data_IF_643604780075
#
_entry.id   IF_643604780075
#
_cell.length_a   1.000
_cell.length_b   1.000
_cell.length_c   1.000
_cell.angle_alpha   90.00
_cell.angle_beta   90.00
_cell.angle_gamma   90.00
#
_symmetry.space_group_name_H-M   'P 1'
#
loop_
_entity.id
_entity.type
_entity.pdbx_description
1 polymer ?
#
# COMPACT_ATOMS: atom_id res chain seq x y z
N UNK A 1 59.53 9.48 5.15
CA UNK A 1 58.75 9.31 6.27
C UNK A 1 57.44 9.59 6.07
N UNK A 2 56.90 8.86 5.50
CA UNK A 2 55.33 8.70 4.59
C UNK A 2 53.92 8.54 5.96
N UNK A 3 53.39 9.11 6.05
CA UNK A 3 52.20 9.34 7.00
C UNK A 3 51.22 7.85 6.18
N UNK A 4 51.07 6.70 7.45
CA UNK A 4 49.88 6.15 7.16
C UNK A 4 48.56 6.32 6.48
N UNK A 5 48.38 4.53 6.26
CA UNK A 5 46.79 4.52 5.63
C UNK A 5 45.77 5.20 5.98
N UNK A 6 45.07 5.89 5.97
CA UNK A 6 43.58 5.97 5.99
C UNK A 6 42.53 5.07 5.27
N UNK A 7 41.84 4.25 5.81
CA UNK A 7 41.45 3.64 5.34
C UNK A 7 39.96 4.24 4.91
N UNK A 8 39.88 4.72 3.07
CA UNK A 8 38.68 5.48 3.13
C UNK A 8 37.14 4.33 3.63
N UNK A 9 36.75 5.06 4.57
CA UNK A 9 35.03 4.75 4.72
C UNK A 9 34.34 4.90 3.43
N UNK A 10 34.15 3.44 3.26
CA UNK A 10 32.55 3.74 2.35
C UNK A 10 31.41 4.80 3.21
N UNK A 11 31.39 5.88 2.26
CA UNK A 11 29.96 6.69 2.72
C UNK A 11 29.10 5.71 2.94
N UNK A 12 27.97 5.64 3.74
CA UNK A 12 27.38 4.23 3.78
C UNK A 12 26.61 4.61 3.00
N UNK A 13 25.77 2.89 2.33
CA UNK A 13 25.32 2.53 1.87
C UNK A 13 23.66 3.34 2.50
N UNK A 14 23.00 4.26 1.49
CA UNK A 14 21.85 4.82 2.28
C UNK A 14 20.73 4.25 1.53
N UNK A 15 21.11 2.78 2.76
CA UNK A 15 19.47 2.31 3.10
C UNK A 15 18.66 3.08 2.77
N UNK A 16 17.74 2.76 1.94
CA UNK A 16 16.21 3.17 1.67
C UNK A 16 15.55 2.74 2.89
N UNK A 17 15.97 3.69 3.87
CA UNK A 17 15.08 3.83 5.34
C UNK A 17 13.99 4.71 5.09
N UNK A 18 12.56 4.21 4.71
CA UNK A 18 11.77 5.02 4.91
C UNK A 18 10.67 4.79 6.13
N UNK A 19 11.34 5.48 6.81
CA UNK A 19 11.02 5.25 8.54
C UNK A 19 10.95 6.25 9.08
N UNK A 20 10.37 7.35 8.57
CA UNK A 20 9.86 8.56 9.31
C UNK A 20 8.64 8.46 9.64
N UNK A 21 8.33 8.30 11.11
CA UNK A 21 7.21 8.93 11.87
C UNK A 21 6.51 10.44 11.15
N UNK A 22 4.93 10.25 11.42
CA UNK A 22 4.13 10.66 10.56
C UNK A 22 3.38 12.16 10.82
N UNK A 23 3.60 12.66 10.05
CA UNK A 23 2.54 14.38 10.68
C UNK A 23 1.94 14.92 9.14
N UNK A 24 0.68 14.68 9.19
CA UNK A 24 -0.44 15.48 8.99
C UNK A 24 -1.07 15.64 7.22
N UNK A 25 -0.31 15.06 6.51
CA UNK A 25 -1.13 14.58 4.80
C UNK A 25 -0.55 13.05 4.52
N UNK A 26 -1.55 12.16 4.66
CA UNK A 26 -1.18 10.68 4.34
C UNK A 26 -1.08 10.89 2.85
N UNK A 27 0.23 10.56 2.73
CA UNK A 27 0.63 10.45 1.44
C UNK A 27 0.53 9.31 0.86
N UNK A 28 0.58 8.73 -0.81
CA UNK A 28 0.24 7.28 -1.72
C UNK A 28 1.28 6.68 -0.85
N UNK A 29 2.87 7.09 -0.88
CA UNK A 29 3.59 6.02 -0.27
C UNK A 29 3.66 5.60 1.18
N UNK A 30 2.69 6.56 2.34
CA UNK A 30 2.74 6.23 3.47
C UNK A 30 1.95 4.54 3.59
N UNK A 31 0.68 4.98 2.30
CA UNK A 31 -0.49 4.10 2.68
C UNK A 31 0.05 2.64 1.67
N UNK A 32 0.77 2.96 0.91
CA UNK A 32 1.73 1.96 0.29
C UNK A 32 2.59 1.28 1.19
N UNK A 33 3.65 1.69 2.00
CA UNK A 33 4.38 1.43 3.21
C UNK A 33 3.17 0.30 3.98
N UNK A 34 2.17 0.74 4.48
CA UNK A 34 1.31 0.43 5.29
C UNK A 34 1.01 -1.38 4.78
N UNK A 35 0.66 -1.35 3.73
CA UNK A 35 0.41 -2.57 2.89
C UNK A 35 1.14 -3.21 2.24
N UNK A 36 2.88 -2.98 2.57
CA UNK A 36 3.35 -3.98 2.59
C UNK A 36 4.36 -4.38 3.69
N UNK A 37 3.98 -3.39 4.89
CA UNK A 37 4.61 -3.93 6.05
C UNK A 37 4.13 -5.23 7.07
N UNK A 38 4.87 -6.11 7.47
CA UNK A 38 4.70 -6.83 7.91
C UNK A 38 4.71 -7.92 6.91
N UNK A 39 5.48 -8.31 5.90
CA UNK A 39 5.12 -9.09 5.09
C UNK A 39 3.94 -9.50 4.14
N UNK A 40 2.57 -8.24 4.44
CA UNK A 40 1.50 -8.35 4.05
C UNK A 40 1.51 -8.30 2.21
N UNK A 41 0.69 -8.81 1.41
CA UNK A 41 0.17 -8.65 0.26
C UNK A 41 -0.66 -7.72 0.10
N UNK A 42 -2.16 -8.51 0.67
CA UNK A 42 -3.48 -7.76 0.22
C UNK A 42 -4.29 -7.68 1.34
N UNK A 43 -4.88 -7.25 1.67
CA UNK A 43 -6.22 -7.45 2.68
C UNK A 43 -7.04 -9.11 2.28
N UNK A 44 -7.94 -9.65 2.54
CA UNK A 44 -8.56 -10.69 2.48
C UNK A 44 -9.67 -10.25 1.73
N UNK A 45 -10.27 -11.13 0.82
CA UNK A 45 -11.28 -11.25 -0.42
C UNK A 45 -12.42 -9.67 0.76
N UNK A 46 -12.63 -10.50 1.68
CA UNK A 46 -13.74 -10.08 2.49
C UNK A 46 -13.57 -8.14 2.89
N UNK A 47 -12.04 -8.02 3.77
CA UNK A 47 -12.14 -6.26 3.48
C UNK A 47 -12.04 -5.92 2.50
N UNK A 48 -11.40 -6.75 1.38
CA UNK A 48 -10.78 -5.77 -0.04
C UNK A 48 -12.29 -5.68 -0.20
N UNK A 49 -12.87 -6.17 -0.89
CA UNK A 49 -14.47 -5.78 -1.24
C UNK A 49 -15.00 -4.81 -0.69
N UNK A 50 -14.45 -4.68 0.79
CA UNK A 50 -15.29 -3.33 1.75
C UNK A 50 -14.29 -2.10 1.25
N UNK A 51 -12.88 -2.00 1.14
CA UNK A 51 -12.52 -0.96 0.15
C UNK A 51 -12.78 -0.62 -0.63
N UNK A 52 -13.17 -1.69 -1.68
CA UNK A 52 -13.71 -1.66 -3.24
C UNK A 52 -14.88 -0.38 -2.97
N UNK A 53 -16.10 -0.80 -1.90
CA UNK A 53 -16.99 -0.45 -1.63
C UNK A 53 -16.80 0.68 -1.23
N UNK A 54 -16.12 1.13 -0.46
CA UNK A 54 -15.39 2.69 0.27
C UNK A 54 -14.95 3.94 -1.13
N UNK A 55 -14.16 2.80 -2.11
CA UNK A 55 -13.86 3.49 -3.49
C UNK A 55 -15.18 4.02 -4.47
N UNK A 56 -16.42 3.21 -4.73
CA UNK A 56 -17.14 3.11 -5.07
C UNK A 56 -18.00 4.20 -4.76
N UNK A 57 -18.04 4.51 -3.20
CA UNK A 57 -18.70 5.84 -2.66
C UNK A 57 -18.14 7.10 -2.48
N UNK A 58 -16.90 6.91 -2.75
CA UNK A 58 -16.45 8.05 -3.25
C UNK A 58 -16.38 8.42 -4.52
N UNK A 59 -15.82 7.77 -5.54
CA UNK A 59 -16.67 7.75 -6.95
C UNK A 59 -17.36 8.33 -7.39
N UNK A 60 -18.52 7.81 -6.59
CA UNK A 60 -19.81 8.38 -6.85
C UNK A 60 -19.80 9.73 -6.30
N UNK A 61 -19.47 10.20 -5.67
CA UNK A 61 -19.21 11.50 -5.22
C UNK A 61 -18.44 12.63 -5.81
N UNK A 62 -17.64 11.95 -6.73
CA UNK A 62 -16.46 12.41 -7.04
C UNK A 62 -16.81 12.62 -8.86
N UNK A 63 -17.87 11.97 -9.32
CA UNK A 63 -18.16 11.71 -10.37
C UNK A 63 -17.33 11.23 -11.27
N UNK A 64 -16.04 9.98 -10.95
CA UNK A 64 -15.46 9.84 -11.36
C UNK A 64 -15.26 8.54 -10.98
N UNK A 65 -15.19 7.55 -12.27
CA UNK A 65 -14.82 5.79 -12.13
C UNK A 65 -13.45 5.57 -11.61
N UNK A 66 -13.52 4.30 -10.70
CA UNK A 66 -12.26 3.92 -9.66
C UNK A 66 -11.55 2.96 -10.80
N UNK A 67 -10.27 2.73 -10.66
CA UNK A 67 -10.23 1.76 -11.75
C UNK A 67 -10.46 0.41 -11.62
N UNK A 68 -10.74 -0.44 -12.77
CA UNK A 68 -12.12 -1.25 -13.02
C UNK A 68 -11.20 -1.90 -12.13
N UNK A 69 -12.20 -2.97 -10.93
CA UNK A 69 -12.02 -4.18 -9.95
C UNK A 69 -11.29 -4.82 -10.41
N UNK A 70 -10.05 -5.47 -9.73
CA UNK A 70 -8.78 -6.00 -10.58
C UNK A 70 -9.48 -7.45 -10.61
N UNK A 71 -10.96 -8.28 -9.82
CA UNK A 71 -11.27 -9.26 -9.69
C UNK A 71 -12.35 -9.24 -8.56
N UNK A 72 -13.67 -9.65 -9.55
CA UNK A 72 -14.45 -10.29 -8.80
C UNK A 72 -14.18 -11.16 -7.47
N UNK A 73 -14.66 -11.52 -6.80
CA UNK A 73 -14.30 -12.23 -5.36
C UNK A 73 -14.18 -13.46 -6.00
N UNK A 74 -14.73 -14.11 -7.17
CA UNK A 74 -14.03 -15.47 -7.53
C UNK A 74 -12.69 -15.48 -8.13
N UNK A 75 -12.82 -14.53 -9.25
CA UNK A 75 -11.20 -13.84 -9.71
C UNK A 75 -10.25 -13.64 -8.46
N UNK A 76 -10.22 -13.42 -7.62
CA UNK A 76 -9.08 -12.91 -6.58
C UNK A 76 -8.29 -14.42 -5.91
N UNK A 77 -9.18 -15.18 -6.34
CA UNK A 77 -8.53 -16.83 -5.69
C UNK A 77 -7.90 -17.08 -6.99
N UNK A 78 -8.16 -16.39 -8.10
CA UNK A 78 -7.07 -17.24 -9.18
C UNK A 78 -5.79 -16.35 -9.18
N UNK A 79 -6.18 -15.42 -8.81
CA UNK A 79 -4.85 -13.64 -9.27
C UNK A 79 -4.12 -14.02 -8.52
N UNK A 80 -2.53 -14.24 -9.16
CA UNK A 80 -1.69 -14.28 -7.91
C UNK A 80 -0.90 -12.75 -7.15
N UNK A 81 -0.59 -13.14 -6.16
CA UNK A 81 -0.84 -12.49 -5.00
C UNK A 81 0.36 -10.91 -5.81
N UNK A 82 1.39 -11.24 -6.53
CA UNK A 82 1.98 -9.86 -7.21
C UNK A 82 0.71 -8.60 -8.17
N UNK A 83 -0.02 -9.43 -8.52
CA UNK A 83 -0.98 -8.62 -9.32
C UNK A 83 -2.15 -8.20 -8.22
N UNK A 84 -2.54 -8.31 -6.86
CA UNK A 84 -3.03 -8.29 -6.39
C UNK A 84 -2.24 -6.90 -5.51
N UNK A 85 -1.27 -6.88 -5.65
CA UNK A 85 -0.56 -5.69 -5.05
C UNK A 85 -0.52 -4.58 -6.02
N UNK A 86 -0.28 -4.49 -7.35
CA UNK A 86 -0.34 -4.00 -8.11
C UNK A 86 -1.93 -3.05 -7.86
N UNK A 87 -2.93 -4.10 -8.40
CA UNK A 87 -4.16 -3.83 -7.74
C UNK A 87 -4.47 -2.87 -6.84
N UNK A 88 -4.03 -3.26 -5.64
CA UNK A 88 -3.92 -2.67 -4.41
C UNK A 88 -3.29 -0.72 -4.70
N UNK A 89 -2.03 -0.57 -5.47
CA UNK A 89 -1.76 0.86 -5.55
C UNK A 89 -2.25 1.41 -6.43
N UNK A 90 -2.99 1.28 -7.35
CA UNK A 90 -3.88 1.65 -8.17
C UNK A 90 -5.04 2.38 -7.72
N UNK A 91 -5.68 1.57 -7.18
CA UNK A 91 -6.74 2.04 -6.22
C UNK A 91 -6.09 3.32 -5.07
N UNK A 92 -4.89 2.85 -4.84
CA UNK A 92 -4.51 4.06 -3.64
C UNK A 92 -4.23 4.77 -4.91
N UNK A 93 -3.51 5.37 -5.85
CA UNK A 93 -3.14 6.34 -6.44
C UNK A 93 -4.63 6.93 -7.51
N UNK A 94 -5.29 6.14 -7.13
CA UNK A 94 -6.69 6.81 -7.62
C UNK A 94 -7.18 7.60 -6.22
N UNK A 95 -7.60 6.82 -5.38
CA UNK A 95 -7.64 7.27 -4.32
C UNK A 95 -6.90 8.86 -3.45
N UNK A 96 -5.77 9.02 -4.25
CA UNK A 96 -4.99 9.94 -3.71
C UNK A 96 -5.07 11.02 -4.57
N UNK A 97 -5.73 11.13 -5.82
CA UNK A 97 -6.07 11.80 -6.62
C UNK A 97 -7.20 12.81 -6.57
N UNK A 98 -7.97 11.59 -6.11
CA UNK A 98 -9.66 12.46 -5.78
C UNK A 98 -9.34 12.65 -4.03
N UNK A 99 -8.97 12.34 -3.34
CA UNK A 99 -8.55 12.55 -1.79
C UNK A 99 -9.66 11.36 -1.33
N UNK A 100 -9.74 10.30 -1.67
CA UNK A 100 -10.05 9.32 -1.05
C UNK A 100 -9.29 8.60 -0.22
N UNK A 101 -8.28 8.94 -0.27
CA UNK A 101 -7.45 8.36 0.16
C UNK A 101 -6.77 8.35 1.53
N UNK A 102 -7.40 9.31 2.92
CA UNK A 102 -7.04 9.52 3.92
C UNK A 102 -8.56 8.35 4.43
N UNK A 103 -9.60 8.05 4.07
CA UNK A 103 -10.43 7.27 4.14
C UNK A 103 -9.92 5.48 3.45
N UNK A 104 -9.38 5.98 2.55
CA UNK A 104 -8.46 4.25 2.33
C UNK A 104 -7.60 3.86 3.57
N UNK A 105 -6.63 4.63 3.69
CA UNK A 105 -5.78 4.87 4.88
C UNK A 105 -6.74 4.43 6.46
N UNK A 106 -7.41 5.08 7.03
CA UNK A 106 -7.89 4.55 8.21
C UNK A 106 -8.59 3.40 7.78
N UNK A 107 -9.40 2.95 7.21
CA UNK A 107 -9.90 1.45 6.58
C UNK A 107 -8.73 0.47 7.17
N UNK A 108 -7.27 0.59 5.85
CA UNK A 108 -6.67 -0.09 6.58
C UNK A 108 -5.82 -0.10 7.40
N UNK A 109 -5.56 0.81 8.45
CA UNK A 109 -5.21 1.40 9.48
C UNK A 109 -5.86 0.17 10.68
N UNK A 110 -7.17 0.31 10.39
CA UNK A 110 -8.56 -0.35 11.13
C UNK A 110 -8.45 -1.93 10.89
N UNK A 111 -7.69 -2.18 9.52
CA UNK A 111 -7.77 -3.73 9.50
C UNK A 111 -6.80 -4.66 10.78
N UNK A 112 -7.38 -5.64 11.74
CA UNK A 112 -6.12 -6.46 11.77
C UNK A 112 -5.75 -7.11 11.17
N UNK A 113 -4.45 -7.71 11.60
CA UNK A 113 -3.26 -8.76 10.61
C UNK A 113 -4.09 -9.95 10.41
N UNK A 114 -4.53 -10.40 10.73
CA UNK A 114 -5.89 -11.76 10.88
C UNK A 114 -6.42 -11.38 9.63
N UNK A 115 -6.59 -9.89 9.54
CA UNK A 115 -7.30 -10.24 8.13
C UNK A 115 -6.35 -9.37 6.71
N UNK A 116 -5.40 -9.90 6.74
CA UNK A 116 -4.30 -9.53 5.89
C UNK A 116 -3.78 -11.02 5.40
N UNK A 117 -3.45 -11.31 4.07
CA UNK A 117 -2.77 -12.10 3.36
C UNK A 117 -1.70 -11.34 3.46
N UNK A 118 -0.67 -12.81 3.74
CA UNK A 118 0.63 -12.38 3.86
C UNK A 118 1.16 -13.78 2.32
N UNK A 119 2.67 -13.27 2.49
CA UNK A 119 3.04 -14.24 0.86
C UNK A 119 3.27 -15.16 1.64
N UNK A 120 2.79 -16.25 1.14
CA UNK A 120 3.46 -17.90 1.34
C UNK A 120 2.34 -18.49 2.16
N UNK A 121 0.93 -17.61 2.48
CA UNK A 121 -0.25 -18.57 3.19
C UNK A 121 -1.00 -18.87 1.61
#
# INVERSE_FOLDING_TARGET
MYPTTEPMTLPGALEPVPNAPPSAAAGLPEVLQLARAGNRVCPLPAPWARLYQLLLAAAARAGTQPPLPPVGAAEWRSTAALAKRMFLRDHLEWAAAHGALPAVQAFLAALPEAQWQRMGD
#
